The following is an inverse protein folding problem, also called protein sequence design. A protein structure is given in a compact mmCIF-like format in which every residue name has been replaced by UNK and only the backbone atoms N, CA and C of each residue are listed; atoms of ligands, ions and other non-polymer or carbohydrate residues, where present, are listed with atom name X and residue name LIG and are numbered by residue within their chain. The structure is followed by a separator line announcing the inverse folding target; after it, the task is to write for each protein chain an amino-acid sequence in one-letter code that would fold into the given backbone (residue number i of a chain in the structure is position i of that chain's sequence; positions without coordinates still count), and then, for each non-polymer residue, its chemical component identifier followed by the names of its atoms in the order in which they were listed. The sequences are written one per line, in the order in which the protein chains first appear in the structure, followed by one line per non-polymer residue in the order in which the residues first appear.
data_IF_782772143160
#
_entry.id   IF_782772143160
#
_cell.length_a   1.000
_cell.length_b   1.000
_cell.length_c   1.000
_cell.angle_alpha   90.00
_cell.angle_beta   90.00
_cell.angle_gamma   90.00
#
_symmetry.space_group_name_H-M   'P 1'
#
loop_
_entity.id
_entity.type
_entity.pdbx_description
1 polymer ?
#
# COMPACT_ATOMS: atom_id res chain seq x y z
N UNK A 1 -23.51 2.73 -30.85
CA UNK A 1 -22.19 2.81 -30.00
C UNK A 1 -21.81 2.75 -28.95
N UNK A 2 -22.74 3.06 -27.96
CA UNK A 2 -22.40 3.30 -26.29
C UNK A 2 -22.24 2.12 -25.61
N UNK A 3 -23.03 0.94 -26.10
CA UNK A 3 -23.03 -0.20 -25.36
C UNK A 3 -21.55 -1.02 -25.27
N UNK A 4 -21.00 -1.12 -26.14
CA UNK A 4 -19.46 -1.48 -26.43
C UNK A 4 -18.78 -0.87 -25.14
N UNK A 5 -18.80 0.35 -24.94
CA UNK A 5 -17.92 1.08 -24.19
C UNK A 5 -18.36 0.76 -22.78
N UNK A 6 -19.77 0.24 -22.29
CA UNK A 6 -19.89 0.02 -20.94
C UNK A 6 -19.32 -1.26 -20.53
N UNK A 7 -19.54 -1.81 -21.66
CA UNK A 7 -19.25 -3.08 -20.96
C UNK A 7 -17.34 -3.12 -20.73
N UNK A 8 -16.71 -2.35 -22.01
CA UNK A 8 -15.53 -2.74 -21.88
C UNK A 8 -14.70 -1.69 -20.68
N UNK A 9 -15.34 -0.90 -20.52
CA UNK A 9 -15.05 -0.30 -18.72
C UNK A 9 -15.36 -1.27 -17.53
N UNK A 10 -16.72 -1.92 -17.68
CA UNK A 10 -17.17 -2.69 -16.95
C UNK A 10 -15.85 -3.53 -16.14
N UNK A 11 -15.42 -4.30 -17.26
CA UNK A 11 -14.37 -5.43 -17.43
C UNK A 11 -13.28 -4.83 -17.12
N UNK A 12 -12.29 -3.55 -17.45
CA UNK A 12 -11.64 -3.17 -16.84
C UNK A 12 -11.27 -2.80 -15.39
N UNK A 13 -12.57 -2.12 -15.30
CA UNK A 13 -13.00 -1.75 -13.54
C UNK A 13 -12.92 -3.13 -12.68
N UNK A 14 -13.67 -4.44 -13.21
CA UNK A 14 -13.31 -5.65 -12.57
C UNK A 14 -12.01 -6.26 -12.40
N UNK A 15 -11.03 -5.75 -13.66
CA UNK A 15 -9.75 -6.68 -13.36
C UNK A 15 -8.55 -5.32 -12.76
N UNK A 16 -9.21 -4.38 -12.92
CA UNK A 16 -7.95 -3.43 -12.19
C UNK A 16 -8.28 -3.48 -10.43
N UNK A 17 -9.73 -3.95 -10.20
CA UNK A 17 -9.98 -3.95 -8.62
C UNK A 17 -9.55 -5.63 -8.12
N UNK A 18 -9.48 -6.35 -9.15
CA UNK A 18 -8.88 -7.85 -8.45
C UNK A 18 -7.04 -7.72 -8.72
N UNK A 19 -6.61 -7.33 -9.59
CA UNK A 19 -5.51 -6.82 -9.46
C UNK A 19 -5.37 -5.75 -8.43
N UNK A 20 -5.71 -5.40 -7.89
CA UNK A 20 -5.99 -3.74 -6.34
C UNK A 20 -5.57 -5.02 -5.16
N UNK A 21 -6.72 -5.72 -4.98
CA UNK A 21 -7.41 -6.18 -4.16
C UNK A 21 -6.38 -7.42 -3.67
N UNK A 22 -6.12 -8.56 -5.11
CA UNK A 22 -4.87 -9.44 -5.26
C UNK A 22 -3.62 -9.00 -4.83
N UNK A 23 -2.80 -7.90 -5.52
CA UNK A 23 -1.70 -7.21 -4.89
C UNK A 23 -1.47 -6.92 -3.31
N UNK A 24 -2.61 -6.39 -2.90
CA UNK A 24 -2.62 -5.68 -1.50
C UNK A 24 -2.44 -7.28 -0.21
N UNK A 25 -3.27 -7.98 -0.96
CA UNK A 25 -3.53 -8.84 0.27
C UNK A 25 -2.08 -9.99 -0.27
N UNK A 26 -1.46 -10.25 -1.38
CA UNK A 26 -0.37 -10.82 -1.91
C UNK A 26 0.70 -10.22 -1.23
N UNK A 27 0.98 -9.26 -1.39
CA UNK A 27 2.29 -8.52 -1.07
C UNK A 27 2.42 -8.19 0.64
N UNK A 28 0.85 -7.59 1.37
CA UNK A 28 1.27 -7.58 2.91
C UNK A 28 1.22 -8.81 3.63
N UNK A 29 0.25 -9.62 3.32
CA UNK A 29 0.30 -11.39 4.29
C UNK A 29 1.08 -12.12 3.28
N UNK A 30 1.06 -12.74 2.25
CA UNK A 30 1.81 -13.84 1.78
C UNK A 30 3.82 -12.90 1.15
N UNK A 31 4.08 -12.27 0.58
CA UNK A 31 5.29 -12.71 0.20
C UNK A 31 6.32 -11.78 0.98
N UNK A 32 5.58 -10.67 2.03
CA UNK A 32 6.12 -10.28 3.02
C UNK A 32 6.77 -10.92 4.11
N UNK A 33 5.62 -12.29 4.44
CA UNK A 33 5.88 -12.94 5.94
C UNK A 33 7.03 -14.15 4.73
N UNK A 34 7.05 -14.49 4.10
CA UNK A 34 7.66 -15.77 3.67
C UNK A 34 9.34 -15.06 3.17
N UNK A 35 9.35 -13.82 2.59
CA UNK A 35 10.65 -13.21 2.89
C UNK A 35 11.32 -13.06 4.14
N UNK A 36 10.65 -12.50 5.04
CA UNK A 36 10.58 -12.53 6.43
C UNK A 36 11.13 -13.44 7.31
N UNK A 37 10.84 -14.85 6.79
CA UNK A 37 11.19 -15.94 7.30
C UNK A 37 12.42 -16.27 6.42
N UNK A 38 12.30 -16.55 4.98
CA UNK A 38 13.50 -16.95 4.75
C UNK A 38 14.63 -16.23 4.00
N UNK A 39 15.12 -15.24 4.57
CA UNK A 39 15.78 -14.17 4.28
C UNK A 39 16.70 -13.81 5.46
N UNK A 40 17.94 -13.80 5.36
CA UNK A 40 18.79 -12.73 6.62
C UNK A 40 18.05 -11.34 6.58
N UNK A 41 18.38 -10.66 7.43
CA UNK A 41 17.42 -9.76 8.05
C UNK A 41 18.02 -8.39 6.85
N UNK A 42 19.30 -8.24 6.40
CA UNK A 42 19.87 -7.71 5.49
C UNK A 42 19.32 -7.59 4.25
N UNK A 43 19.34 -9.07 4.10
CA UNK A 43 18.82 -9.43 2.52
C UNK A 43 16.91 -8.85 2.63
N UNK A 44 16.35 -9.25 3.30
CA UNK A 44 15.20 -8.64 3.46
C UNK A 44 14.81 -7.49 3.89
N UNK A 45 15.84 -6.36 4.43
CA UNK A 45 15.57 -5.05 4.44
C UNK A 45 16.09 -4.61 2.97
N UNK A 46 16.92 -5.10 2.30
CA UNK A 46 17.31 -4.85 0.99
C UNK A 46 16.75 -5.22 -0.25
N UNK A 47 15.38 -5.94 0.29
CA UNK A 47 14.51 -6.29 -0.64
C UNK A 47 13.31 -5.02 -1.09
N UNK A 48 12.78 -5.17 0.76
CA UNK A 48 11.93 -4.25 0.93
C UNK A 48 12.03 -2.63 0.63
N UNK A 49 13.46 -2.33 0.25
CA UNK A 49 13.69 -0.90 -0.03
C UNK A 49 13.61 -1.22 -1.54
N UNK A 50 13.60 -1.90 -2.29
CA UNK A 50 12.85 -2.23 -3.74
C UNK A 50 11.42 -2.16 -4.07
N UNK A 51 10.82 -2.96 -3.01
CA UNK A 51 9.73 -3.34 -3.22
C UNK A 51 8.56 -2.24 -2.87
N UNK A 52 8.74 -2.13 -1.67
CA UNK A 52 7.70 -1.34 -0.63
C UNK A 52 7.22 0.47 -1.82
N UNK A 53 8.22 0.89 -2.53
CA UNK A 53 8.13 2.10 -3.70
C UNK A 53 7.23 1.78 -4.50
N UNK A 54 7.64 0.20 -4.93
CA UNK A 54 6.57 -0.37 -6.63
C UNK A 54 5.65 0.05 -5.91
N UNK A 55 5.10 -1.40 -5.09
CA UNK A 55 3.58 -1.93 -4.08
C UNK A 55 3.05 -0.70 -4.04
N UNK A 56 3.77 0.51 -3.49
CA UNK A 56 2.66 1.93 -3.06
C UNK A 56 2.50 2.70 -4.50
N UNK A 57 3.55 2.86 -5.18
CA UNK A 57 3.26 3.32 -6.74
C UNK A 57 2.07 2.30 -7.38
N UNK A 58 1.63 1.14 -7.32
CA UNK A 58 0.82 0.28 -8.26
C UNK A 58 -0.24 0.32 -7.49
N UNK A 59 -0.29 0.43 -5.86
CA UNK A 59 -1.41 0.25 -5.48
C UNK A 59 -2.34 1.54 -5.80
N UNK A 60 -1.73 3.04 -5.65
CA UNK A 60 -2.30 4.33 -5.48
C UNK A 60 -2.52 4.33 -7.28
N UNK A 61 -1.84 3.94 -8.09
CA UNK A 61 -2.61 3.75 -9.91
C UNK A 61 -3.60 2.87 -9.84
N UNK A 62 -3.75 2.01 -9.36
CA UNK A 62 -4.84 0.62 -9.43
C UNK A 62 -5.92 1.24 -8.67
N UNK A 63 -5.53 2.15 -7.60
CA UNK A 63 -7.05 2.53 -6.54
C UNK A 63 -7.46 3.69 -7.64
N UNK A 64 -6.73 4.50 -8.21
CA UNK A 64 -7.18 5.85 -9.03
C UNK A 64 -7.71 5.25 -10.64
N UNK A 65 -7.47 3.98 -11.28
CA UNK A 65 -7.90 3.53 -11.94
C UNK A 65 -9.68 2.53 -11.57
N UNK A 66 -9.54 2.16 -10.17
CA UNK A 66 -10.76 1.72 -9.78
C UNK A 66 -11.74 2.69 -9.57
N UNK A 67 -11.16 3.67 -9.26
CA UNK A 67 -12.22 5.34 -9.14
C UNK A 67 -12.84 5.56 -10.21
N UNK A 68 -11.68 6.08 -11.14
CA UNK A 68 -12.03 6.53 -12.49
C UNK A 68 -12.82 5.55 -13.40
N UNK A 69 -13.20 4.22 -13.07
CA UNK A 69 -14.08 3.37 -13.89
C UNK A 69 -14.77 2.89 -13.14
N UNK A 70 -15.56 3.31 -12.37
CA UNK A 70 -16.54 3.15 -10.99
C UNK A 70 -18.33 3.14 -12.03
N UNK A 71 -18.92 2.61 -11.53
CA UNK A 71 -19.96 2.86 -12.52
C UNK A 71 -21.06 3.60 -11.37
N UNK A 72 -22.59 4.45 -11.94
CA UNK A 72 -22.73 4.58 -13.20
C UNK A 72 -22.25 6.26 -13.53
N UNK A 73 -20.95 6.42 -14.10
CA UNK A 73 -20.67 7.53 -14.90
C UNK A 73 -20.49 8.77 -14.09
N UNK A 74 -19.59 8.76 -13.60
CA UNK A 74 -18.80 10.20 -12.97
C UNK A 74 -19.09 10.32 -11.51
N UNK A 75 -18.09 11.47 -11.18
CA UNK A 75 -18.01 11.27 -9.85
C UNK A 75 -19.65 11.53 -9.07
N UNK A 76 -20.35 12.56 -9.62
CA UNK A 76 -21.69 12.44 -8.92
C UNK A 76 -22.75 11.86 -8.33
N UNK A 77 -22.55 10.56 -9.43
CA UNK A 77 -23.30 9.24 -8.84
C UNK A 77 -22.63 8.33 -7.96
N UNK A 78 -20.83 8.60 -7.75
CA UNK A 78 -20.30 7.34 -6.63
C UNK A 78 -20.57 8.71 -5.12
N UNK A 79 -20.98 9.92 -5.39
CA UNK A 79 -21.16 10.31 -4.00
C UNK A 79 -22.11 10.35 -3.65
N UNK A 80 -23.80 9.84 -4.36
CA UNK A 80 -24.73 9.48 -3.69
C UNK A 80 -24.76 7.92 -3.12
N UNK A 81 -23.91 7.37 -3.57
CA UNK A 81 -23.65 6.25 -2.52
C UNK A 81 -22.33 5.76 -1.58
N UNK A 82 -22.97 6.31 -0.17
CA UNK A 82 -21.79 6.11 0.41
C UNK A 82 -21.53 4.97 1.06
N UNK A 83 -21.51 3.64 0.47
CA UNK A 83 -20.73 2.42 0.45
C UNK A 83 -20.17 2.39 -1.18
N UNK A 84 -19.67 3.93 -1.27
CA UNK A 84 -19.26 3.52 -2.78
C UNK A 84 -17.94 4.64 -2.77
N UNK A 85 -18.59 6.20 -2.23
CA UNK A 85 -17.07 7.03 -2.06
C UNK A 85 -16.38 6.99 -0.72
N UNK A 86 -17.21 6.51 0.66
CA UNK A 86 -16.24 6.41 1.80
C UNK A 86 -15.48 5.48 1.43
N UNK A 87 -15.14 4.21 0.92
CA UNK A 87 -13.80 3.15 0.87
C UNK A 87 -13.36 3.88 0.13
N UNK A 88 -13.62 4.67 -1.19
CA UNK A 88 -12.55 5.14 -2.35
C UNK A 88 -11.50 5.85 -1.58
N UNK A 89 -12.61 6.65 -0.93
CA UNK A 89 -11.79 8.08 -0.19
C UNK A 89 -11.10 8.08 0.88
N UNK A 90 -11.10 6.70 1.74
CA UNK A 90 -10.21 5.79 2.98
C UNK A 90 -9.60 5.64 2.31
N UNK A 91 -9.24 4.83 0.96
CA UNK A 91 -8.68 4.49 0.84
C UNK A 91 -7.58 4.99 -0.11
N UNK A 92 -8.01 5.99 -0.49
CA UNK A 92 -6.95 7.11 -1.27
C UNK A 92 -6.45 7.99 -0.51
N UNK A 93 -7.14 8.58 0.60
CA UNK A 93 -6.11 9.64 1.75
C UNK A 93 -5.39 8.63 2.02
N UNK A 94 -5.22 6.96 2.57
CA UNK A 94 -4.64 6.29 3.38
C UNK A 94 -3.40 6.05 2.65
N UNK A 95 -3.61 6.00 1.13
CA UNK A 95 -2.72 5.22 0.03
C UNK A 95 -1.97 6.57 -0.10
N UNK A 96 -2.01 7.74 -0.21
CA UNK A 96 -1.63 8.96 -0.74
C UNK A 96 -1.14 9.50 0.62
N UNK A 97 -1.14 9.24 1.59
CA UNK A 97 -0.55 9.67 3.07
C UNK A 97 0.82 8.39 3.13
N UNK A 98 0.60 6.86 2.63
CA UNK A 98 1.28 6.38 3.13
C UNK A 98 2.49 6.54 1.54
N UNK A 99 1.93 6.93 0.20
CA UNK A 99 2.88 7.02 -0.57
C UNK A 99 3.49 8.34 -0.61
N UNK A 100 3.25 9.13 -0.35
CA UNK A 100 4.03 10.69 -0.25
C UNK A 100 4.37 10.74 1.10
N UNK A 101 3.96 10.26 2.01
CA UNK A 101 4.73 11.31 3.68
C UNK A 101 5.34 9.54 3.79
N UNK A 102 4.88 8.38 4.45
CA UNK A 102 5.26 7.61 5.05
C UNK A 102 6.23 7.11 4.50
N UNK A 103 5.93 6.62 3.39
CA UNK A 103 6.71 5.51 2.41
C UNK A 103 7.97 5.94 1.89
N UNK A 104 8.40 7.52 1.55
CA UNK A 104 9.52 8.45 1.92
C UNK A 104 10.36 8.39 2.93
N UNK A 105 9.83 8.93 4.18
CA UNK A 105 10.10 9.09 5.18
C UNK A 105 11.13 7.60 5.88
N UNK A 106 10.06 6.59 5.85
CA UNK A 106 10.72 5.32 6.51
C UNK A 106 12.33 4.90 5.44
N UNK A 107 11.94 5.15 3.86
CA UNK A 107 13.18 4.60 3.14
C UNK A 107 14.03 5.92 3.53
N UNK A 108 14.34 7.08 4.27
CA UNK A 108 15.32 8.41 4.10
C UNK A 108 15.99 7.25 5.80
N UNK A 109 14.96 7.14 6.56
CA UNK A 109 15.53 6.68 7.95
C UNK A 109 16.24 5.52 7.67
N UNK A 110 15.56 4.69 6.58
CA UNK A 110 16.76 2.88 6.69
C UNK A 110 17.77 3.37 6.30
N UNK A 111 17.69 4.96 4.98
CA UNK A 111 18.91 4.96 4.24
C UNK A 111 20.58 5.59 5.32
N UNK A 112 19.67 6.18 6.23
CA UNK A 112 20.59 7.24 7.34
C UNK A 112 20.80 6.50 8.17
N UNK A 113 19.92 4.79 8.73
CA UNK A 113 20.75 4.18 9.74
C UNK A 113 21.59 3.33 9.11
N UNK A 114 22.18 2.73 7.87
CA UNK A 114 22.79 2.23 7.34
C UNK A 114 24.46 3.51 7.15
N UNK A 115 23.94 4.56 6.96
CA UNK A 115 25.42 5.94 7.01
C UNK A 115 25.78 5.49 8.15
N UNK A 116 24.77 5.25 9.27
CA UNK A 116 25.18 5.76 10.94
C UNK A 116 26.42 4.41 11.30
N UNK A 117 25.46 3.11 10.75
CA UNK A 117 26.46 1.81 11.36
C UNK A 117 27.56 1.99 10.74
N UNK A 118 28.05 2.61 9.85
CA UNK A 118 29.49 2.56 9.08
C UNK A 118 29.92 3.61 10.02
N UNK A 119 29.70 4.90 10.22
CA UNK A 119 30.01 6.00 11.28
C UNK A 119 30.39 5.41 12.52
N UNK A 120 29.80 4.91 13.47
CA UNK A 120 29.65 3.87 14.69
C UNK A 120 30.98 3.34 14.53
N UNK A 121 30.89 2.19 13.25
CA UNK A 121 31.75 0.85 13.08
C UNK A 121 33.57 1.62 13.03
N UNK A 122 33.31 2.80 12.36
CA UNK A 122 34.76 3.64 12.37
C UNK A 122 35.13 3.89 13.64
N UNK A 123 34.20 5.68 14.27
CA UNK A 123 34.64 5.78 15.40
C UNK A 123 34.13 4.85 17.27
N UNK A 124 33.58 3.85 16.73
CA UNK A 124 33.41 3.06 18.02
C UNK A 124 33.68 1.61 18.41
N UNK A 125 35.63 1.23 17.83
CA UNK A 125 35.62 0.01 17.42
C UNK A 125 35.34 -0.74 19.13
N UNK A 126 34.61 -1.83 18.67
CA UNK A 126 34.25 -2.32 20.34
C UNK A 126 33.00 -2.26 21.14
N UNK A 127 32.33 -0.91 20.85
CA UNK A 127 31.32 -0.33 21.25
C UNK A 127 29.85 -1.52 21.77
N UNK A 128 29.96 -1.87 22.45
CA UNK A 128 28.69 -3.17 22.83
C UNK A 128 27.17 -2.37 22.58
N UNK A 129 26.77 -1.45 22.52
CA UNK A 129 25.88 -0.18 22.75
C UNK A 129 26.01 0.37 21.61
N UNK A 130 24.14 0.72 20.90
CA UNK A 130 24.18 1.08 19.70
C UNK A 130 24.34 2.94 20.40
N UNK A 131 25.04 4.17 19.44
CA UNK A 131 25.40 4.52 19.57
C UNK A 131 23.40 5.99 20.31
N UNK A 132 23.51 6.95 20.79
CA UNK A 132 22.29 7.76 21.35
C UNK A 132 21.87 8.05 19.47
N UNK A 133 22.98 8.45 18.44
CA UNK A 133 22.37 8.56 17.13
C UNK A 133 21.61 7.81 16.35
N UNK A 134 21.81 6.34 16.97
CA UNK A 134 21.56 5.12 16.00
C UNK A 134 19.68 4.97 16.75
N UNK A 135 20.21 4.74 18.20
CA UNK A 135 18.58 4.89 18.68
C UNK A 135 17.78 5.78 18.55
N UNK A 136 17.84 6.87 18.03
CA UNK A 136 16.97 7.95 17.65
C UNK A 136 16.67 7.34 16.45
N UNK A 137 17.80 7.39 15.76
CA UNK A 137 17.43 7.01 14.13
C UNK A 137 16.45 5.71 14.04
N UNK A 138 16.33 4.19 14.98
CA UNK A 138 15.24 2.85 15.29
C UNK A 138 14.28 3.84 16.15
N UNK A 139 14.07 4.46 16.36
CA UNK A 139 13.04 4.91 16.94
C UNK A 139 11.82 5.72 16.27
N UNK A 140 12.57 6.67 15.17
CA UNK A 140 12.21 7.19 14.04
C UNK A 140 11.94 6.49 12.49
N UNK A 141 12.52 5.07 12.48
CA UNK A 141 11.82 4.27 11.28
C UNK A 141 11.62 3.32 11.76
N UNK A 142 11.38 3.13 13.21
CA UNK A 142 9.78 2.48 13.89
C UNK A 142 8.58 2.87 13.89
N UNK A 143 8.49 4.51 14.06
CA UNK A 143 7.13 4.75 14.17
C UNK A 143 7.02 4.88 12.38
N UNK A 144 7.78 4.81 11.92
CA UNK A 144 7.43 5.77 10.32
C UNK A 144 6.72 4.38 9.91
N UNK A 145 7.46 3.30 10.06
CA UNK A 145 7.59 2.07 8.94
C UNK A 145 6.20 1.29 10.33
N UNK A 146 5.75 1.65 11.14
CA UNK A 146 4.32 1.01 11.56
C UNK A 146 3.53 1.53 11.38
N UNK A 147 3.28 3.32 11.01
CA UNK A 147 2.35 4.16 10.48
C UNK A 147 2.00 3.68 8.96
N UNK A 148 3.28 3.17 8.33
CA UNK A 148 2.89 3.01 6.57
C UNK A 148 2.47 1.87 7.12
N UNK A 149 2.64 0.72 7.84
CA UNK A 149 1.59 -1.03 7.92
C UNK A 149 0.25 -0.59 8.42
N UNK A 150 -0.04 0.78 9.46
CA UNK A 150 -1.45 0.63 9.70
C UNK A 150 -2.01 1.43 8.52
N UNK A 151 -1.82 2.49 7.80
CA UNK A 151 -2.76 2.74 6.88
C UNK A 151 -2.51 2.38 5.50
N UNK A 152 -1.54 0.92 5.12
CA UNK A 152 -1.92 0.13 4.50
C UNK A 152 -2.79 -0.81 5.28
N UNK A 153 -3.05 -1.71 5.57
CA UNK A 153 -3.65 -2.07 6.38
C UNK A 153 -5.83 -1.61 6.84
N UNK A 154 -5.52 -0.40 6.41
CA UNK A 154 -6.80 0.69 6.45
C UNK A 154 -6.84 0.95 4.85
N UNK A 155 -6.46 0.77 3.99
CA UNK A 155 -6.74 0.82 2.64
C UNK A 155 -7.11 -0.74 2.32
N UNK A 156 -6.66 -1.97 2.81
CA UNK A 156 -7.14 -3.16 2.39
C UNK A 156 -7.96 -3.20 3.27
N UNK A 157 -8.44 -2.93 4.70
CA UNK A 157 -10.12 -2.46 5.31
C UNK A 157 -10.88 -1.72 4.05
N UNK A 158 -10.51 -0.99 3.68
CA UNK A 158 -11.75 0.00 2.49
C UNK A 158 -11.51 -0.68 1.23
N UNK A 159 -10.59 -1.37 0.69
CA UNK A 159 -10.82 -1.88 -0.37
C UNK A 159 -11.77 -3.37 -0.40
N UNK A 160 -11.62 -3.72 0.18
CA UNK A 160 -12.39 -5.30 0.87
C UNK A 160 -13.61 -4.75 0.95
N UNK A 161 -14.24 -3.54 1.50
CA UNK A 161 -15.43 -2.91 2.13
C UNK A 161 -15.94 -2.64 0.56
N UNK A 162 -15.01 -2.05 -0.22
CA UNK A 162 -15.49 -1.65 -1.71
C UNK A 162 -15.75 -2.46 -2.17
N UNK A 163 -15.60 -4.41 -2.04
CA UNK A 163 -15.76 -5.72 -2.76
C UNK A 163 -16.86 -5.92 -2.73
N UNK A 164 -16.91 -6.24 -1.29
CA UNK A 164 -18.51 -6.36 -1.19
C UNK A 164 -19.40 -6.02 -1.42
N UNK A 165 -19.75 -4.62 -1.77
CA UNK A 165 -20.75 -3.82 -2.24
C UNK A 165 -20.51 -4.26 -3.70
N UNK A 166 -19.07 -4.33 -4.63
CA UNK A 166 -19.34 -4.51 -5.81
C UNK A 166 -19.77 -6.14 -6.58
N UNK A 167 -19.16 -6.74 -5.38
CA UNK A 167 -19.92 -8.39 -5.57
C UNK A 167 -21.34 -8.21 -5.03
N UNK A 168 -22.26 -6.93 -4.50
CA UNK A 168 -23.83 -7.17 -4.70
C UNK A 168 -24.45 -6.67 -5.38
N UNK A 169 -23.93 -6.23 -6.49
CA UNK A 169 -24.05 -4.98 -7.84
C UNK A 169 -23.67 -5.77 -8.92
N UNK A 170 -22.77 -7.24 -8.48
CA UNK A 170 -22.51 -7.97 -9.72
C UNK A 170 -23.60 -8.88 -9.81
N UNK A 171 -24.28 -9.15 -11.43
CA UNK A 171 -25.06 -9.55 -12.29
C UNK A 171 -25.09 -10.93 -12.19
N UNK A 172 -25.07 -12.15 -11.23
CA UNK A 172 -24.65 -13.82 -11.26
C UNK A 172 -25.98 -13.90 -12.43
N UNK A 173 -26.26 -14.90 -13.29
CA UNK A 173 -26.87 -14.60 -14.21
C UNK A 173 -27.93 -15.77 -13.20
N UNK A 174 -28.93 -14.95 -13.08
CA UNK A 174 -30.09 -15.76 -12.09
C UNK A 174 -31.62 -14.45 -12.08
N UNK A 175 -32.64 -14.71 -13.19
CA UNK A 175 -33.50 -13.54 -13.08
C UNK A 175 -33.64 -11.75 -12.98
#
# INVERSE_FOLDING_TARGET
MPFHLHTFVAHVHLFAYSTLLGTELYQSFVMTRVAYQALPRSAFTSLQKRVFPIYFRSQSLLLILVAGTTPPWGPASVVQQRNVWMPLVVAGVTAILTLLIYGPRTQTFMIERVHQATRDAKMHQGAENPSEEMKDLNRFFSRSHAMSIHLNLLTIGATLWYGCWLASHLKFGGQ
#
